data_IF_790213995232
#
_entry.id   IF_790213995232
#
_cell.length_a   1.000
_cell.length_b   1.000
_cell.length_c   1.000
_cell.angle_alpha   90.00
_cell.angle_beta   90.00
_cell.angle_gamma   90.00
#
_symmetry.space_group_name_H-M   'P 1'
#
loop_
_entity.id
_entity.type
_entity.pdbx_description
1 polymer ?
#
# COMPACT_ATOMS: atom_id res chain seq x y z
N UNK A 1 -2.50 -12.22 43.95
CA UNK A 1 -2.40 -11.83 42.37
C UNK A 1 -3.54 -11.53 41.66
N UNK A 2 -3.18 -10.16 42.31
CA UNK A 2 -3.82 -8.92 41.21
C UNK A 2 -3.94 -9.41 39.99
N UNK A 3 -4.78 -9.82 38.88
CA UNK A 3 -4.42 -9.52 37.54
C UNK A 3 -4.31 -8.52 37.13
N UNK A 4 -3.11 -7.63 36.70
CA UNK A 4 -3.27 -6.56 35.69
C UNK A 4 -3.99 -6.77 34.28
N UNK A 5 -5.48 -6.01 34.35
CA UNK A 5 -6.32 -6.19 33.36
C UNK A 5 -5.60 -5.03 32.36
N UNK A 6 -4.69 -5.40 31.47
CA UNK A 6 -3.98 -4.02 30.33
C UNK A 6 -4.87 -3.73 29.70
N UNK A 7 -6.01 -3.06 30.21
CA UNK A 7 -6.92 -2.63 29.34
C UNK A 7 -6.48 -1.76 28.12
N UNK A 8 -6.60 -2.66 26.64
CA UNK A 8 -6.03 -2.33 25.52
C UNK A 8 -6.55 -1.40 25.33
N UNK A 9 -6.46 0.20 25.41
CA UNK A 9 -7.61 1.04 24.78
C UNK A 9 -7.81 1.29 23.26
N UNK A 10 -8.93 0.61 22.48
CA UNK A 10 -9.05 0.93 21.48
C UNK A 10 -9.45 1.87 20.90
N UNK A 11 -8.25 1.91 19.75
CA UNK A 11 -8.10 3.29 18.98
C UNK A 11 -9.29 3.64 18.57
N UNK A 12 -10.33 4.70 18.36
CA UNK A 12 -11.12 4.47 17.53
C UNK A 12 -11.18 4.40 15.64
N UNK A 13 -11.72 4.47 14.89
CA UNK A 13 -12.22 3.89 13.92
C UNK A 13 -13.47 4.54 13.29
N UNK A 14 -13.81 5.59 13.41
CA UNK A 14 -15.27 6.42 13.37
C UNK A 14 -15.27 6.24 11.72
N UNK A 15 -14.36 6.91 11.10
CA UNK A 15 -14.19 7.38 9.61
C UNK A 15 -14.58 6.38 8.70
N UNK A 16 -13.50 5.15 9.06
CA UNK A 16 -13.61 3.64 8.48
C UNK A 16 -14.86 2.92 8.51
N UNK A 17 -15.87 3.35 9.82
CA UNK A 17 -16.79 2.42 9.83
C UNK A 17 -18.27 3.59 9.28
N UNK A 18 -18.32 4.80 8.98
CA UNK A 18 -19.43 5.37 8.00
C UNK A 18 -19.95 4.50 7.18
N UNK A 19 -21.36 3.92 7.33
CA UNK A 19 -21.80 3.74 5.83
C UNK A 19 -21.40 3.92 4.60
N UNK A 20 -21.32 4.98 4.31
CA UNK A 20 -20.32 5.20 3.00
C UNK A 20 -19.34 5.03 2.66
N UNK A 21 -18.19 4.49 3.34
CA UNK A 21 -17.05 3.99 3.27
C UNK A 21 -16.96 2.51 3.76
N UNK A 22 -17.87 1.84 4.29
CA UNK A 22 -18.01 -0.01 4.41
C UNK A 22 -17.42 0.10 2.73
N UNK A 23 -18.09 0.31 1.56
CA UNK A 23 -17.78 -0.57 0.20
C UNK A 23 -16.45 0.46 -0.23
N UNK A 24 -15.66 0.84 0.44
CA UNK A 24 -14.40 1.26 0.47
C UNK A 24 -13.33 0.25 0.95
N UNK A 25 -13.55 -0.77 2.29
CA UNK A 25 -13.28 -1.40 2.95
C UNK A 25 -12.82 -3.05 2.11
N UNK A 26 -12.03 -3.64 1.99
CA UNK A 26 -11.94 -4.70 1.87
C UNK A 26 -12.21 -5.83 2.78
N UNK A 27 -12.09 -5.76 3.80
CA UNK A 27 -12.70 -6.56 5.31
C UNK A 27 -13.17 -5.59 6.33
N UNK A 28 -14.40 -6.63 6.60
CA UNK A 28 -15.15 -5.82 7.36
C UNK A 28 -14.12 -5.36 9.08
N UNK A 29 -13.31 -6.57 9.12
CA UNK A 29 -12.48 -6.07 10.84
C UNK A 29 -11.52 -5.19 10.70
N UNK A 30 -10.80 -4.97 9.42
CA UNK A 30 -9.57 -3.83 9.03
C UNK A 30 -10.08 -2.39 8.59
N UNK A 31 -9.51 -1.59 9.47
CA UNK A 31 -9.75 -0.42 9.53
C UNK A 31 -8.47 0.65 9.96
N UNK A 32 -8.17 1.77 9.33
CA UNK A 32 -7.37 2.64 9.19
C UNK A 32 -7.92 3.23 11.26
N UNK A 33 -6.95 3.43 11.96
CA UNK A 33 -7.64 4.25 12.80
C UNK A 33 -7.99 5.50 12.61
N UNK A 34 -8.27 6.37 13.40
CA UNK A 34 -8.92 7.87 12.70
C UNK A 34 -7.78 9.07 12.89
N UNK A 35 -6.89 8.18 13.94
CA UNK A 35 -5.62 9.51 14.80
C UNK A 35 -4.35 9.27 13.31
N UNK A 36 -4.05 8.19 12.39
CA UNK A 36 -2.91 8.09 11.31
C UNK A 36 -3.44 7.70 10.33
N UNK A 37 -5.11 7.33 9.96
CA UNK A 37 -4.94 7.53 8.70
C UNK A 37 -4.63 8.41 7.54
N UNK A 38 -4.46 7.90 6.27
CA UNK A 38 -4.25 9.05 4.92
C UNK A 38 -5.88 9.66 4.75
N UNK A 39 -5.19 10.68 4.43
CA UNK A 39 -6.64 11.79 3.86
C UNK A 39 -6.71 12.34 2.49
N UNK A 40 -7.51 12.07 1.76
CA UNK A 40 -6.67 12.39 0.63
C UNK A 40 -7.62 14.04 0.18
N UNK A 41 -7.17 14.46 -0.35
CA UNK A 41 -7.57 16.22 -0.66
C UNK A 41 -8.96 15.95 -1.15
N UNK A 42 -10.14 16.81 -1.24
CA UNK A 42 -11.43 16.91 -1.74
C UNK A 42 -11.33 18.37 -2.39
N UNK A 43 -11.46 17.84 -3.86
CA UNK A 43 -12.53 19.15 -4.38
C UNK A 43 -13.60 19.67 -4.15
N UNK A 44 -14.05 20.74 -3.96
CA UNK A 44 -15.29 21.45 -3.42
C UNK A 44 -17.15 20.66 -4.24
N UNK A 45 -16.63 19.95 -5.49
CA UNK A 45 -17.51 19.29 -5.82
C UNK A 45 -17.51 17.55 -5.65
N UNK A 46 -16.81 17.52 -4.87
CA UNK A 46 -16.89 15.57 -4.18
C UNK A 46 -17.27 16.08 -3.02
N UNK A 47 -18.37 15.03 -3.10
CA UNK A 47 -19.06 14.22 -1.90
C UNK A 47 -18.27 13.14 -1.38
N UNK A 48 -17.05 12.52 -1.91
CA UNK A 48 -16.53 11.47 -1.18
C UNK A 48 -15.79 12.85 0.13
N UNK A 49 -15.81 11.60 1.15
CA UNK A 49 -14.76 11.95 2.47
C UNK A 49 -13.51 12.03 2.67
N UNK A 50 -13.07 11.78 1.63
CA UNK A 50 -11.70 12.06 1.72
C UNK A 50 -11.18 10.24 2.24
N UNK A 51 -12.20 9.48 2.31
CA UNK A 51 -11.36 8.35 2.74
C UNK A 51 -10.83 7.50 1.62
N UNK A 52 -9.50 6.86 2.56
CA UNK A 52 -9.18 5.90 2.10
C UNK A 52 -8.34 4.66 2.76
N UNK A 53 -8.35 3.25 3.00
CA UNK A 53 -8.53 2.27 3.74
C UNK A 53 -6.63 2.16 4.22
N UNK A 54 -5.97 3.60 4.42
CA UNK A 54 -4.64 3.60 4.50
C UNK A 54 -4.07 3.71 5.74
N UNK A 55 -2.73 3.93 6.66
CA UNK A 55 -2.48 4.31 7.58
C UNK A 55 -1.16 5.07 7.40
N UNK A 56 -0.62 6.20 8.04
CA UNK A 56 0.93 6.21 8.26
C UNK A 56 1.39 5.78 9.07
N UNK A 57 2.66 4.77 8.81
CA UNK A 57 3.23 4.43 9.90
C UNK A 57 5.11 4.93 10.16
N UNK A 58 5.23 5.46 11.58
CA UNK A 58 6.02 5.51 11.72
C UNK A 58 7.13 4.80 11.05
N UNK A 59 8.57 5.74 11.11
CA UNK A 59 10.06 4.91 10.90
C UNK A 59 10.79 4.44 12.20
N UNK A 60 11.69 3.70 12.36
CA UNK A 60 12.22 3.28 13.35
C UNK A 60 13.53 4.54 13.87
N UNK A 61 13.70 5.30 12.57
CA UNK A 61 14.55 6.08 12.76
C UNK A 61 14.20 7.93 13.31
N UNK A 62 12.87 7.42 14.09
CA UNK A 62 12.47 8.44 14.11
C UNK A 62 11.15 9.91 13.57
N UNK A 63 11.72 8.96 12.35
CA UNK A 63 10.40 9.24 10.88
C UNK A 63 9.22 9.46 10.87
N UNK A 64 8.37 10.59 11.16
CA UNK A 64 6.86 9.93 11.87
C UNK A 64 5.85 9.32 10.73
N UNK A 65 6.62 9.75 9.30
CA UNK A 65 5.91 9.20 8.59
C UNK A 65 7.07 8.55 7.35
N UNK A 66 7.26 7.38 7.82
CA UNK A 66 8.12 6.63 6.68
C UNK A 66 7.79 5.83 5.74
N UNK A 67 6.55 5.31 6.27
CA UNK A 67 6.01 4.58 5.28
C UNK A 67 3.92 4.79 5.55
N UNK A 68 3.27 4.45 4.63
CA UNK A 68 2.31 3.73 4.54
C UNK A 68 1.91 2.60 4.24
N UNK A 69 0.66 2.07 5.80
CA UNK A 69 0.68 0.62 5.19
C UNK A 69 -0.88 0.73 4.84
N UNK A 70 -0.90 0.62 3.25
CA UNK A 70 -2.34 -0.02 2.46
C UNK A 70 -2.99 -1.14 2.57
N UNK A 71 -4.62 -1.08 2.43
CA UNK A 71 -5.30 -2.71 1.77
C UNK A 71 -4.70 -2.55 0.28
N UNK A 72 -4.85 -3.71 -0.44
CA UNK A 72 -4.69 -4.07 -1.46
C UNK A 72 -6.18 -3.41 -2.29
N UNK A 73 -5.64 -2.44 -3.15
CA UNK A 73 -6.82 -1.83 -3.88
C UNK A 73 -8.03 -2.41 -4.08
N UNK A 74 -9.31 -2.04 -4.06
CA UNK A 74 -10.75 -2.36 -4.85
C UNK A 74 -10.84 -1.58 -6.13
N UNK A 75 -11.43 -2.29 -7.04
CA UNK A 75 -12.19 -1.75 -8.22
C UNK A 75 -12.50 -0.53 -7.96
N UNK A 76 -13.29 0.03 -6.82
CA UNK A 76 -14.01 0.67 -6.67
C UNK A 76 -13.23 2.16 -5.70
N UNK A 77 -11.83 1.85 -5.69
CA UNK A 77 -10.99 2.58 -4.60
C UNK A 77 -9.90 2.87 -5.94
N UNK A 78 -9.42 2.39 -6.91
CA UNK A 78 -8.31 2.17 -7.82
C UNK A 78 -7.79 3.87 -8.04
N UNK A 79 -8.68 4.69 -8.51
CA UNK A 79 -8.67 5.82 -8.35
C UNK A 79 -7.82 6.89 -7.42
N UNK A 80 -8.74 6.65 -5.97
CA UNK A 80 -8.44 6.89 -4.47
C UNK A 80 -7.15 6.32 -3.89
N UNK A 81 -6.47 5.32 -4.77
CA UNK A 81 -4.97 4.95 -4.35
C UNK A 81 -3.94 5.44 -5.67
N UNK A 82 -4.21 5.47 -6.56
CA UNK A 82 -3.60 6.50 -7.06
C UNK A 82 -3.34 8.31 -6.95
N UNK A 83 -4.70 8.53 -6.17
CA UNK A 83 -4.63 9.51 -5.98
C UNK A 83 -3.73 9.48 -4.82
N UNK A 84 -3.97 8.98 -3.50
CA UNK A 84 -2.70 9.21 -2.65
C UNK A 84 -1.37 9.00 -2.86
N UNK A 85 -0.88 7.94 -3.99
CA UNK A 85 0.40 7.88 -4.56
C UNK A 85 0.78 9.40 -4.83
N UNK A 86 -0.17 10.32 -5.55
CA UNK A 86 0.19 11.24 -5.90
C UNK A 86 0.22 12.36 -4.92
N UNK A 87 -0.66 12.32 -3.95
CA UNK A 87 -0.31 13.69 -3.05
C UNK A 87 0.91 13.01 -1.87
N UNK A 88 0.81 12.24 -1.74
CA UNK A 88 1.45 12.10 -0.97
C UNK A 88 3.69 11.91 -1.20
N UNK A 89 3.20 12.66 -2.30
CA UNK A 89 4.54 12.59 -3.38
C UNK A 89 5.27 10.86 -3.07
N UNK A 90 4.63 9.91 -3.06
CA UNK A 90 5.38 8.74 -3.25
C UNK A 90 6.02 8.16 -4.41
N UNK A 91 7.37 7.60 -4.40
CA UNK A 91 8.20 7.25 -5.14
C UNK A 91 8.25 5.40 -5.31
N UNK A 92 7.88 4.78 -4.12
CA UNK A 92 8.27 3.23 -4.32
C UNK A 92 6.84 2.75 -3.46
N UNK A 93 6.61 1.52 -4.38
CA UNK A 93 5.71 0.69 -3.85
C UNK A 93 5.88 -0.13 -3.77
N UNK A 94 5.58 -0.92 -2.03
CA UNK A 94 5.89 -2.43 -2.05
C UNK A 94 4.83 -3.27 -1.84
N UNK A 95 4.43 -3.89 -3.01
CA UNK A 95 3.20 -5.40 -2.88
C UNK A 95 3.45 -6.34 -2.52
N UNK A 96 3.12 -7.14 -1.21
CA UNK A 96 3.34 -8.65 -0.85
C UNK A 96 2.00 -8.98 -0.92
N UNK A 97 1.51 -8.96 -2.16
CA UNK A 97 0.29 -9.86 -2.33
C UNK A 97 -0.04 -10.71 -3.58
N UNK A 98 -0.52 -11.96 -3.76
CA UNK A 98 -0.76 -12.21 -5.21
C UNK A 98 -2.18 -11.33 -5.40
N UNK A 99 -2.61 -11.31 -7.07
CA UNK A 99 -3.76 -10.63 -6.97
C UNK A 99 -4.98 -11.33 -6.61
N UNK A 100 -4.83 -12.79 -6.82
CA UNK A 100 -5.70 -14.09 -6.55
C UNK A 100 -5.08 -14.77 -5.66
N UNK A 101 -5.64 -15.24 -4.69
CA UNK A 101 -5.07 -16.13 -3.67
C UNK A 101 -6.19 -17.23 -3.51
N UNK A 102 -6.33 -18.57 -3.65
CA UNK A 102 -7.43 -19.97 -3.14
C UNK A 102 -8.69 -19.41 -4.18
N UNK A 103 -8.27 -18.88 -5.70
CA UNK A 103 -9.65 -18.15 -6.33
C UNK A 103 -10.34 -17.03 -5.68
N UNK A 104 -9.99 -16.24 -4.97
CA UNK A 104 -10.21 -15.07 -4.34
C UNK A 104 -9.28 -13.92 -5.11
N UNK A 105 -10.44 -12.75 -5.15
CA UNK A 105 -9.54 -12.08 -5.64
C UNK A 105 -9.11 -10.84 -4.12
N UNK A 106 -7.98 -10.41 -4.03
CA UNK A 106 -7.39 -9.96 -2.69
C UNK A 106 -6.50 -8.39 -3.07
N UNK A 107 -6.66 -8.41 -4.35
CA UNK A 107 -5.99 -7.54 -4.70
C UNK A 107 -6.30 -7.13 -5.85
N UNK A 108 -7.11 -5.48 -6.41
CA UNK A 108 -7.08 -5.76 -8.20
C UNK A 108 -5.60 -5.29 -8.68
N UNK A 109 -5.65 -5.26 -10.26
CA UNK A 109 -4.29 -5.19 -11.17
C UNK A 109 -4.32 -3.36 -10.98
N UNK A 110 -3.75 -2.89 -10.44
CA UNK A 110 -3.67 -1.79 -10.25
C UNK A 110 -2.26 -0.21 -11.47
N UNK A 111 -1.54 -1.60 -12.20
CA UNK A 111 -1.14 -1.13 -13.05
C UNK A 111 -1.63 -1.58 -14.66
N UNK A 112 -0.59 -0.50 -15.39
CA UNK A 112 -0.67 -1.14 -16.69
C UNK A 112 -0.10 -2.01 -17.00
N UNK A 113 -0.48 -2.70 -18.28
CA UNK A 113 0.64 -3.64 -18.79
C UNK A 113 1.05 -3.25 -20.22
N UNK A 114 2.12 -3.53 -21.01
CA UNK A 114 2.96 -3.22 -21.95
C UNK A 114 2.22 -2.90 -22.85
N UNK A 115 1.97 -1.57 -23.53
CA UNK A 115 1.07 -1.25 -24.64
C UNK A 115 0.17 -0.40 -24.02
N UNK A 116 -0.40 -1.22 -22.62
CA UNK A 116 -1.81 -0.22 -22.15
C UNK A 116 -1.68 1.12 -21.42
N UNK A 117 -3.00 1.97 -21.98
CA UNK A 117 -2.89 3.25 -21.25
C UNK A 117 -4.10 3.22 -20.17
N UNK A 118 -3.43 3.07 -19.31
CA UNK A 118 -4.97 2.96 -18.40
C UNK A 118 -5.35 4.24 -17.85
N UNK A 119 -6.28 4.83 -17.54
CA UNK A 119 -6.54 6.26 -16.92
C UNK A 119 -7.57 5.85 -15.92
N UNK A 120 -7.44 6.52 -15.03
CA UNK A 120 -7.86 6.58 -13.35
C UNK A 120 -8.65 8.34 -13.64
N UNK A 121 -9.62 8.48 -12.77
CA UNK A 121 -10.51 9.29 -13.04
C UNK A 121 -10.67 10.68 -14.53
N UNK A 122 -10.11 11.45 -14.61
CA UNK A 122 -10.61 12.08 -15.89
C UNK A 122 -9.51 12.94 -15.94
N UNK A 123 -8.10 12.89 -15.39
CA UNK A 123 -6.87 13.15 -15.30
C UNK A 123 -5.62 12.84 -15.28
N UNK A 124 -5.96 11.60 -14.77
CA UNK A 124 -4.54 10.12 -14.01
C UNK A 124 -3.98 9.40 -14.88
N UNK A 125 -3.02 9.48 -16.14
CA UNK A 125 -3.03 8.36 -16.94
C UNK A 125 -1.83 7.80 -16.48
N UNK A 126 -1.89 6.39 -16.58
CA UNK A 126 -0.74 5.56 -16.33
C UNK A 126 -0.13 4.87 -17.19
N UNK A 127 1.42 4.25 -17.31
CA UNK A 127 1.77 4.06 -18.53
C UNK A 127 3.33 3.26 -18.17
N UNK A 128 3.17 2.06 -18.42
CA UNK A 128 4.10 1.13 -17.94
C UNK A 128 5.43 1.45 -18.62
N UNK A 129 6.78 1.74 -18.07
CA UNK A 129 8.22 1.85 -18.77
C UNK A 129 8.95 1.20 -19.15
N UNK A 130 8.60 -0.05 -18.01
CA UNK A 130 9.45 -0.75 -17.96
C UNK A 130 9.10 -2.06 -17.11
N UNK A 131 8.94 -3.70 -17.39
CA UNK A 131 8.66 -4.52 -16.49
C UNK A 131 10.06 -5.44 -16.34
N UNK A 132 10.85 -6.08 -15.01
CA UNK A 132 11.72 -6.47 -14.90
C UNK A 132 11.39 -7.64 -13.77
N UNK A 133 11.20 -9.23 -14.27
CA UNK A 133 10.93 -10.07 -13.41
C UNK A 133 12.15 -10.98 -12.78
N UNK A 134 11.95 -11.03 -12.01
CA UNK A 134 13.28 -11.86 -10.94
C UNK A 134 12.63 -13.28 -10.48
N UNK A 135 13.27 -14.23 -9.37
CA UNK A 135 12.96 -15.20 -8.96
C UNK A 135 11.86 -15.15 -8.19
N UNK A 136 11.73 -14.05 -7.15
CA UNK A 136 10.76 -14.47 -6.03
C UNK A 136 10.26 -12.60 -6.21
N UNK A 137 10.66 -11.71 -7.25
CA UNK A 137 9.93 -10.68 -6.84
C UNK A 137 10.03 -10.02 -8.83
N UNK A 138 9.05 -9.08 -9.03
CA UNK A 138 8.97 -8.28 -10.19
C UNK A 138 8.90 -6.41 -10.03
N UNK A 139 10.28 -6.24 -9.80
CA UNK A 139 9.63 -4.48 -10.59
C UNK A 139 9.09 -3.95 -12.01
N UNK A 140 8.75 -2.72 -11.38
CA UNK A 140 8.05 -2.19 -12.68
C UNK A 140 8.18 -0.74 -12.49
N UNK A 141 8.37 -0.09 -13.60
CA UNK A 141 8.89 1.31 -13.38
C UNK A 141 7.38 2.07 -13.95
N UNK A 142 6.70 2.30 -13.45
CA UNK A 142 5.42 3.50 -13.66
C UNK A 142 5.28 4.98 -13.73
N UNK A 143 4.95 5.21 -15.13
CA UNK A 143 4.62 6.91 -15.08
C UNK A 143 3.22 7.14 -15.12
N UNK A 144 3.40 7.93 -13.91
CA UNK A 144 2.13 8.72 -13.37
C UNK A 144 1.93 10.56 -14.37
N UNK A 145 1.19 10.65 -14.92
CA UNK A 145 1.12 11.91 -15.53
C UNK A 145 -0.33 12.39 -15.11
N UNK A 146 -0.20 13.25 -14.56
CA UNK A 146 -2.02 14.17 -13.95
C UNK A 146 -2.18 15.52 -14.51
N UNK A 147 -2.69 15.49 -14.93
CA UNK A 147 -2.83 16.71 -16.17
C UNK A 147 -3.26 18.34 -14.82
N UNK A 148 -2.81 19.19 -15.47
CA UNK A 148 -1.97 19.72 -16.43
C UNK A 148 -0.20 19.69 -16.27
N UNK A 149 0.30 19.63 -15.07
CA UNK A 149 1.89 19.64 -14.92
C UNK A 149 2.39 18.79 -14.07
N UNK A 150 2.02 17.44 -13.66
CA UNK A 150 2.38 16.57 -12.43
C UNK A 150 2.56 15.11 -13.63
N UNK A 151 4.10 14.94 -13.59
CA UNK A 151 4.70 13.54 -14.02
C UNK A 151 5.32 13.11 -13.20
N UNK A 152 5.38 11.45 -12.57
CA UNK A 152 6.04 10.93 -11.81
C UNK A 152 5.99 9.66 -12.34
N UNK A 153 7.58 9.23 -12.20
CA UNK A 153 7.99 7.79 -12.00
C UNK A 153 7.76 7.27 -10.87
N UNK A 154 7.31 5.98 -10.75
CA UNK A 154 6.77 4.96 -9.44
C UNK A 154 7.11 3.75 -9.74
N UNK A 155 8.13 3.10 -9.03
CA UNK A 155 8.53 2.03 -8.64
C UNK A 155 8.05 0.93 -7.72
N UNK A 156 7.47 0.12 -8.64
CA UNK A 156 6.81 -0.85 -7.90
C UNK A 156 7.49 -2.08 -7.44
N UNK A 157 7.64 -2.54 -6.43
CA UNK A 157 8.19 -3.90 -6.13
C UNK A 157 7.31 -4.94 -5.78
N UNK A 158 6.80 -5.95 -6.22
CA UNK A 158 6.04 -7.14 -6.15
C UNK A 158 6.53 -8.27 -5.43
N UNK A 159 7.09 -8.69 -4.50
CA UNK A 159 6.72 -10.18 -3.92
C UNK A 159 5.82 -11.10 -4.40
N UNK A 160 6.56 -12.11 -5.58
CA UNK A 160 5.97 -12.79 -6.23
C UNK A 160 5.77 -14.66 -5.32
N UNK A 161 6.61 -14.63 -4.69
CA UNK A 161 6.83 -15.78 -3.92
C UNK A 161 6.05 -16.47 -2.87
N UNK A 162 4.84 -15.37 -2.88
CA UNK A 162 4.38 -15.45 -1.52
C UNK A 162 3.30 -16.89 -1.46
N UNK A 163 3.17 -17.49 -1.45
CA UNK A 163 2.52 -19.22 -1.34
C UNK A 163 1.17 -18.86 -0.87
N UNK A 164 0.00 -19.94 -1.80
CA UNK A 164 -1.58 -19.25 -1.30
C UNK A 164 -1.24 -20.41 -0.18
N UNK A 165 -1.63 -20.32 1.04
CA UNK A 165 -2.40 -20.43 2.58
C UNK A 165 -0.95 -21.05 3.51
N UNK A 166 0.54 -20.61 2.98
CA UNK A 166 1.43 -21.00 4.02
C UNK A 166 2.80 -19.74 4.36
N UNK A 167 3.35 -19.87 4.97
CA UNK A 167 4.44 -18.31 5.52
C UNK A 167 5.43 -19.11 4.17
N UNK A 168 6.07 -17.94 3.63
CA UNK A 168 6.95 -18.57 2.21
C UNK A 168 7.86 -19.73 2.95
N UNK A 169 7.98 -20.53 1.79
CA UNK A 169 8.63 -21.51 1.67
C UNK A 169 9.71 -21.46 2.48
N UNK A 170 10.62 -20.63 1.57
CA UNK A 170 11.84 -19.97 2.30
C UNK A 170 11.37 -17.80 2.62
N UNK A 171 11.67 -18.21 4.22
CA UNK A 171 11.61 -17.05 4.94
C UNK A 171 12.61 -15.94 4.71
N UNK A 172 13.75 -16.54 3.97
CA UNK A 172 14.60 -15.87 3.82
C UNK A 172 14.63 -15.44 2.07
N UNK A 173 13.44 -15.17 1.57
CA UNK A 173 13.58 -14.30 0.48
C UNK A 173 12.62 -13.12 0.41
N UNK A 174 11.37 -13.25 1.49
CA UNK A 174 11.14 -12.39 2.14
C UNK A 174 11.95 -11.19 2.77
N UNK A 175 13.11 -11.50 3.50
CA UNK A 175 13.90 -10.93 3.98
C UNK A 175 14.71 -10.19 2.94
N UNK A 176 15.19 -10.89 1.80
CA UNK A 176 16.00 -9.80 0.66
C UNK A 176 15.29 -9.48 -0.04
N UNK A 177 13.62 -9.69 -0.08
CA UNK A 177 12.76 -8.76 -0.64
C UNK A 177 13.09 -7.31 0.26
N UNK A 178 13.13 -7.39 1.35
CA UNK A 178 12.78 -6.64 2.37
C UNK A 178 14.06 -5.15 2.08
N UNK A 179 15.23 -6.21 2.33
CA UNK A 179 16.71 -5.41 2.41
C UNK A 179 16.84 -5.14 0.18
N UNK A 180 16.33 -5.26 -0.68
CA UNK A 180 16.37 -5.07 -1.57
C UNK A 180 15.28 -3.61 -1.60
N UNK A 181 14.07 -3.36 -0.86
CA UNK A 181 12.95 -2.49 -1.57
C UNK A 181 14.14 -1.56 -0.32
N UNK A 182 14.48 -1.58 1.06
CA UNK A 182 15.29 -0.88 1.72
C UNK A 182 16.50 -0.10 1.01
N UNK A 183 17.04 -0.98 0.15
CA UNK A 183 18.30 -0.28 -0.61
C UNK A 183 17.90 0.54 -1.77
N UNK A 184 17.02 0.46 -2.27
CA UNK A 184 16.41 1.01 -3.26
C UNK A 184 15.98 2.58 -2.41
N UNK A 185 15.32 2.40 -1.40
CA UNK A 185 14.86 4.09 -0.95
C UNK A 185 15.77 4.84 -0.08
N UNK A 186 17.26 4.12 0.01
CA UNK A 186 18.32 4.60 -0.18
C UNK A 186 18.72 4.97 -0.78
N UNK A 187 18.97 4.64 -2.11
CA UNK A 187 19.91 5.05 -3.27
C UNK A 187 19.05 5.64 -4.00
N UNK A 188 17.35 6.27 -3.48
CA UNK A 188 16.72 7.18 -4.15
C UNK A 188 16.43 8.48 -3.43
N UNK A 189 17.16 8.35 -2.50
CA UNK A 189 17.20 9.07 -1.14
C UNK A 189 15.85 9.81 -1.13
N UNK A 190 14.84 8.66 -0.60
CA UNK A 190 13.25 9.03 -0.45
C UNK A 190 13.42 9.93 1.07
N UNK A 191 12.71 11.12 0.56
CA UNK A 191 11.91 11.87 1.69
C UNK A 191 10.35 11.54 1.89
N UNK A 192 9.77 10.85 0.48
CA UNK A 192 8.32 10.55 1.16
C UNK A 192 8.70 9.43 1.26
N UNK A 193 6.94 9.14 1.96
CA UNK A 193 6.45 7.61 2.53
C UNK A 193 6.76 6.36 1.15
N UNK A 194 7.08 4.88 1.87
CA UNK A 194 6.52 4.37 1.03
C UNK A 194 5.57 3.47 1.39
N UNK A 195 4.88 3.20 -0.11
CA UNK A 195 3.85 2.63 0.38
C UNK A 195 3.89 1.04 0.53
N UNK A 196 3.44 0.35 1.27
CA UNK A 196 3.24 -0.70 1.40
C UNK A 196 2.03 -1.55 1.60
N UNK A 197 1.90 -2.43 0.91
CA UNK A 197 0.51 -3.00 0.97
C UNK A 197 0.30 -4.35 0.64
N UNK A 198 -0.96 -5.15 1.23
CA UNK A 198 -0.60 -6.97 1.42
C UNK A 198 -1.99 -7.48 1.55
N UNK A 199 -2.04 -8.78 1.91
CA UNK A 199 -3.22 -9.16 1.94
C UNK A 199 -3.46 -9.45 3.22
N UNK A 200 -4.82 -8.99 3.85
CA UNK A 200 -5.34 -8.97 5.09
C UNK A 200 -6.18 -9.90 5.85
N UNK A 201 -5.16 -10.20 7.30
CA UNK A 201 -5.32 -10.54 8.93
C UNK A 201 -4.18 -9.78 9.81
N UNK A 202 -4.47 -9.71 11.07
CA UNK A 202 -3.90 -9.37 11.96
C UNK A 202 -2.56 -10.01 11.85
N UNK A 203 -2.28 -11.40 11.82
CA UNK A 203 -1.41 -12.28 11.16
C UNK A 203 -0.12 -12.37 9.67
N UNK A 204 -1.03 -11.57 9.06
CA UNK A 204 -0.14 -11.55 7.98
C UNK A 204 0.63 -10.22 7.39
N UNK A 205 0.33 -8.95 8.62
CA UNK A 205 1.55 -8.31 8.83
C UNK A 205 2.48 -8.33 8.62
N UNK A 206 3.70 -9.88 8.95
CA UNK A 206 4.47 -9.63 9.25
C UNK A 206 5.22 -9.46 8.34
N UNK A 207 5.05 -9.27 7.03
CA UNK A 207 6.06 -8.77 5.89
C UNK A 207 5.84 -7.47 5.56
N UNK A 208 5.13 -7.02 6.24
CA UNK A 208 5.05 -5.54 5.66
C UNK A 208 5.47 -5.30 6.86
N UNK A 209 4.89 -5.44 8.23
CA UNK A 209 5.68 -4.81 9.62
C UNK A 209 7.33 -5.14 9.50
N UNK A 210 7.51 -6.28 8.89
CA UNK A 210 9.30 -6.52 8.69
C UNK A 210 9.54 -5.60 7.67
N UNK A 211 9.03 -5.22 6.59
CA UNK A 211 9.81 -3.84 5.89
C UNK A 211 9.57 -2.46 6.72
N UNK A 212 8.63 -2.47 7.74
CA UNK A 212 8.38 -0.89 8.48
C UNK A 212 9.36 -1.63 9.73
N UNK A 213 9.84 -2.89 10.26
CA UNK A 213 11.00 -2.64 11.18
C UNK A 213 11.85 -3.08 11.04
N UNK A 214 12.78 -2.59 12.40
CA UNK A 214 14.38 -3.16 11.72
C UNK A 214 14.58 -4.09 12.57
N UNK A 215 15.99 -4.61 12.25
CA UNK A 215 16.42 -5.71 12.73
C UNK A 215 17.59 -4.85 12.16
N UNK A 216 18.37 -4.93 13.64
CA UNK A 216 19.64 -4.43 13.74
C UNK A 216 21.11 -5.57 13.24
#
# INVERSE_FOLDING_TARGET
MEEVKIETKRMPRIIAERPENKMKNRFLNTHPYDFNRVLLFQSDDDQNDGYINASFIPGFAGKEKEYIAAQGPKDNTLGDFWQMILEQDVRLIAMVTSLYESGKKKCEKYWPSEDELVIYGDDTQLELLQETTYSFYTIRNILVTKAPDLKREIQQFHFTAWPDFETPDQPEELIRFIEIVRRQARQLNLSSPIVVHCRHNMFSYTPALLIMSRQD
#
